data_IF_237659677394
#
_entry.id   IF_237659677394
#
_cell.length_a   1.000
_cell.length_b   1.000
_cell.length_c   1.000
_cell.angle_alpha   90.00
_cell.angle_beta   90.00
_cell.angle_gamma   90.00
#
_symmetry.space_group_name_H-M   'P 1'
#
loop_
_entity.id
_entity.type
_entity.pdbx_description
1 polymer ?
#
# COMPACT_ATOMS: atom_id res chain seq x y z
N UNK A 1 2.21 24.61 -13.70
CA UNK A 1 0.48 24.52 -13.57
C UNK A 1 0.99 23.04 -13.33
N UNK A 2 1.31 22.65 -12.04
CA UNK A 2 1.25 21.61 -11.91
C UNK A 2 0.84 21.26 -10.43
N UNK A 3 -0.05 22.10 -9.74
CA UNK A 3 -0.22 21.75 -8.35
C UNK A 3 -1.73 20.85 -8.46
N UNK A 4 -2.13 20.88 -9.10
CA UNK A 4 -3.69 19.91 -8.92
C UNK A 4 -3.57 17.62 -9.45
N UNK A 5 -1.77 17.31 -9.61
CA UNK A 5 -1.44 16.13 -10.00
C UNK A 5 -0.75 15.95 -8.48
N UNK A 6 -0.07 16.43 -7.95
CA UNK A 6 0.60 16.52 -6.56
C UNK A 6 -0.20 16.40 -5.47
N UNK A 7 -1.48 17.17 -5.01
CA UNK A 7 -2.03 17.10 -4.08
C UNK A 7 -3.23 15.83 -3.87
N UNK A 8 -3.61 15.51 -5.46
CA UNK A 8 -4.12 13.91 -5.59
C UNK A 8 -3.59 13.03 -4.99
N UNK A 9 -2.24 13.00 -5.56
CA UNK A 9 -0.55 12.36 -5.06
C UNK A 9 -0.70 11.79 -3.58
N UNK A 10 -1.17 13.39 -2.74
CA UNK A 10 -0.48 13.55 -1.25
C UNK A 10 -1.79 12.90 -0.83
N UNK A 11 -3.05 12.89 -1.43
CA UNK A 11 -4.65 12.62 -1.24
C UNK A 11 -4.39 10.93 -0.77
N UNK A 12 -4.23 10.27 -2.17
CA UNK A 12 -3.96 8.84 -2.12
C UNK A 12 -2.71 8.05 -1.13
N UNK A 13 -1.86 8.86 -1.20
CA UNK A 13 -0.90 8.18 -0.07
C UNK A 13 -1.83 8.39 1.25
N UNK A 14 -1.87 9.75 1.62
CA UNK A 14 -2.71 9.71 3.08
C UNK A 14 -3.77 8.31 3.00
N UNK A 15 -4.75 8.59 2.25
CA UNK A 15 -5.88 7.64 1.98
C UNK A 15 -5.43 6.12 2.28
N UNK A 16 -3.81 5.47 1.04
CA UNK A 16 -3.23 4.18 1.72
C UNK A 16 -3.03 4.16 2.97
N UNK A 17 -2.38 4.95 3.47
CA UNK A 17 -1.42 4.74 5.45
C UNK A 17 -3.15 5.06 5.61
N UNK A 18 -3.66 5.55 6.06
CA UNK A 18 -5.12 5.75 7.05
C UNK A 18 -5.85 4.22 6.65
N UNK A 19 -6.05 3.57 5.85
CA UNK A 19 -6.96 2.92 5.82
C UNK A 19 -6.22 1.91 6.12
N UNK A 20 -4.86 1.46 5.81
CA UNK A 20 -3.59 0.81 5.89
C UNK A 20 -3.47 0.61 7.30
N UNK A 21 -3.36 1.40 8.09
CA UNK A 21 -3.12 1.49 9.33
C UNK A 21 -4.22 1.23 10.25
N UNK A 22 -5.56 2.08 9.86
CA UNK A 22 -6.92 1.49 10.54
C UNK A 22 -7.22 0.49 10.57
N UNK A 23 -7.26 -0.50 9.51
CA UNK A 23 -7.16 -1.93 9.72
C UNK A 23 -6.01 -2.67 10.25
N UNK A 24 -4.54 -2.18 10.43
CA UNK A 24 -3.80 -3.11 10.99
C UNK A 24 -4.00 -2.74 12.34
N UNK A 25 -4.60 -1.58 12.94
CA UNK A 25 -4.88 -1.45 14.62
C UNK A 25 -6.02 -2.12 14.58
N UNK A 26 -6.94 -2.31 13.79
CA UNK A 26 -8.54 -3.01 14.31
C UNK A 26 -7.94 -4.76 13.96
N UNK A 27 -6.99 -5.11 13.14
CA UNK A 27 -6.85 -6.25 13.33
C UNK A 27 -5.83 -7.03 14.41
N UNK A 28 -4.89 -5.84 14.51
CA UNK A 28 -3.85 -6.47 16.16
C UNK A 28 -4.61 -6.00 17.26
N UNK A 29 -6.01 -5.59 17.24
CA UNK A 29 -6.66 -5.29 18.59
C UNK A 29 -7.59 -6.61 18.57
N UNK A 30 -7.73 -7.87 17.36
CA UNK A 30 -8.04 -8.81 17.37
C UNK A 30 -6.61 -10.23 17.80
N UNK A 31 -5.68 -9.73 17.63
CA UNK A 31 -4.56 -10.24 18.09
C UNK A 31 -3.65 -11.37 16.56
N UNK A 32 -4.44 -10.44 15.43
CA UNK A 32 -3.65 -11.18 14.17
C UNK A 32 -2.87 -9.68 13.87
N UNK A 33 -1.36 -10.27 13.61
CA UNK A 33 -0.16 -9.11 12.65
C UNK A 33 -1.11 -8.07 11.95
N UNK A 34 -0.33 -6.72 12.23
CA UNK A 34 -0.92 -5.80 11.52
C UNK A 34 -0.46 -5.63 10.22
N UNK A 35 0.36 -6.25 9.38
CA UNK A 35 0.67 -6.65 8.22
C UNK A 35 -0.68 -7.00 7.54
N UNK A 36 -1.47 -7.85 7.87
CA UNK A 36 -2.61 -8.76 7.14
C UNK A 36 -3.93 -7.51 7.62
N UNK A 37 -4.07 -6.48 8.13
CA UNK A 37 -4.66 -5.57 7.90
C UNK A 37 -4.46 -4.50 6.62
N UNK A 38 -3.00 -4.30 6.75
CA UNK A 38 -2.74 -3.68 5.61
C UNK A 38 -2.53 -4.07 4.45
N UNK A 39 -2.43 -5.53 4.17
CA UNK A 39 -2.52 -6.02 3.41
C UNK A 39 -4.03 -5.99 2.51
N UNK A 40 -4.83 -6.31 3.64
CA UNK A 40 -6.30 -6.34 3.37
C UNK A 40 -6.66 -4.71 3.11
N UNK A 41 -6.61 -3.82 3.32
CA UNK A 41 -6.53 -2.49 3.00
C UNK A 41 -5.99 -2.37 2.21
N UNK A 42 -4.93 -2.42 1.15
CA UNK A 42 -4.40 -2.83 -0.02
C UNK A 42 -5.46 -3.11 -1.27
N UNK A 43 -6.10 -4.82 -0.70
CA UNK A 43 -6.62 -5.13 -1.86
C UNK A 43 -8.04 -4.33 -1.71
N UNK A 44 -8.49 -3.82 -1.01
CA UNK A 44 -9.57 -3.46 -0.89
C UNK A 44 -10.03 -1.97 -1.55
N UNK A 45 -8.84 -0.79 -1.14
CA UNK A 45 -8.75 0.01 -2.39
C UNK A 45 -7.90 -0.20 -3.89
N UNK A 46 -7.39 -1.37 -3.85
CA UNK A 46 -7.13 -2.14 -4.93
C UNK A 46 -8.39 -2.41 -6.15
N UNK A 47 -7.55 -2.19 -7.65
CA UNK A 47 -8.27 -2.49 -8.75
C UNK A 47 -9.18 -3.94 -8.33
N UNK A 48 -8.61 -4.67 -7.74
CA UNK A 48 -8.85 -6.12 -7.98
C UNK A 48 -10.53 -6.02 -6.55
N UNK A 49 -10.77 -5.67 -5.96
CA UNK A 49 -11.86 -5.68 -5.27
C UNK A 49 -12.30 -3.98 -5.37
N UNK A 50 -12.19 -3.08 -4.98
CA UNK A 50 -12.84 -1.71 -5.47
C UNK A 50 -13.14 -1.35 -6.71
N UNK A 51 -11.76 -1.97 -7.84
CA UNK A 51 -11.89 -1.35 -9.19
C UNK A 51 -12.87 -2.99 -9.54
N UNK A 52 -13.53 -3.61 -9.09
CA UNK A 52 -14.55 -4.29 -9.33
C UNK A 52 -15.66 -3.81 -8.89
N UNK A 53 -16.05 -3.74 -7.75
CA UNK A 53 -17.47 -3.45 -7.13
C UNK A 53 -17.41 -2.01 -7.53
N UNK A 54 -16.44 -1.01 -8.38
CA UNK A 54 -17.09 0.47 -8.14
C UNK A 54 -15.81 0.98 -8.98
N UNK A 55 -16.24 0.72 -10.45
CA UNK A 55 -14.94 1.14 -11.04
C UNK A 55 -14.82 2.30 -11.36
N UNK A 56 -16.35 3.36 -11.69
CA UNK A 56 -16.05 4.94 -11.49
C UNK A 56 -15.30 5.11 -9.93
N UNK A 57 -16.32 4.59 -8.98
CA UNK A 57 -15.02 5.36 -7.88
C UNK A 57 -14.01 5.25 -7.60
N UNK A 58 -13.24 4.00 -8.42
CA UNK A 58 -12.07 3.87 -7.94
C UNK A 58 -11.35 5.00 -9.15
N UNK A 59 -11.82 5.12 -10.47
CA UNK A 59 -10.58 6.21 -11.21
C UNK A 59 -11.26 7.60 -10.36
N UNK A 60 -11.75 7.51 -9.61
CA UNK A 60 -11.63 9.50 -9.19
C UNK A 60 -10.85 9.12 -7.76
N UNK A 61 -11.04 8.15 -7.70
CA UNK A 61 -9.81 7.74 -5.84
C UNK A 61 -8.14 8.04 -6.85
N UNK A 62 -8.14 7.11 -7.79
CA UNK A 62 -6.97 6.50 -8.42
C UNK A 62 -6.84 6.96 -9.82
N UNK A 63 -6.55 8.17 -10.10
CA UNK A 63 -6.61 8.37 -11.50
C UNK A 63 -5.85 7.15 -12.76
N UNK A 64 -6.49 7.12 -13.52
CA UNK A 64 -5.22 6.59 -14.60
C UNK A 64 -4.44 6.95 -15.13
N UNK A 65 -4.03 7.83 -15.11
CA UNK A 65 -2.83 8.66 -15.07
C UNK A 65 -1.33 7.61 -15.39
N UNK A 66 -0.60 7.30 -16.37
CA UNK A 66 0.62 6.73 -16.28
C UNK A 66 1.49 7.14 -15.42
N UNK A 67 1.61 8.51 -15.19
CA UNK A 67 2.44 9.37 -14.34
C UNK A 67 2.07 9.22 -12.68
N UNK A 68 1.07 8.99 -12.35
CA UNK A 68 0.68 9.25 -11.04
C UNK A 68 0.62 7.41 -10.29
N UNK A 69 0.25 6.69 -11.44
CA UNK A 69 0.23 5.46 -10.94
C UNK A 69 2.27 5.11 -10.99
N UNK A 70 2.72 5.42 -11.70
CA UNK A 70 4.30 5.39 -11.43
C UNK A 70 4.86 6.16 -10.48
N UNK A 71 4.18 7.06 -9.33
CA UNK A 71 4.78 7.39 -8.60
C UNK A 71 4.21 6.42 -7.77
N UNK A 72 3.19 6.15 -7.19
CA UNK A 72 2.64 5.14 -6.37
C UNK A 72 3.45 3.48 -6.47
N UNK A 73 3.47 3.22 -7.60
CA UNK A 73 4.72 1.38 -7.80
C UNK A 73 5.93 2.61 -7.15
N UNK A 74 6.57 3.47 -7.49
CA UNK A 74 8.08 4.07 -7.17
C UNK A 74 8.04 3.96 -5.52
N UNK A 75 6.78 4.69 -4.75
CA UNK A 75 7.10 4.52 -3.60
C UNK A 75 6.79 2.71 -2.62
N UNK A 76 6.05 2.53 -3.11
CA UNK A 76 6.12 1.23 -2.77
C UNK A 76 7.26 0.08 -3.54
N UNK A 77 7.40 0.13 -4.36
CA UNK A 77 8.77 -0.18 -4.72
C UNK A 77 10.12 -0.03 -3.89
N UNK A 78 10.20 1.29 -3.19
CA UNK A 78 10.86 1.47 -2.18
C UNK A 78 10.65 0.99 -1.10
N UNK A 79 9.61 1.01 -0.57
CA UNK A 79 9.13 0.65 0.79
C UNK A 79 9.29 -1.61 0.64
N UNK A 80 8.59 -1.77 -0.34
CA UNK A 80 9.31 -3.34 -0.44
C UNK A 80 10.75 -3.89 -0.37
N UNK A 81 11.81 -2.74 -1.06
CA UNK A 81 12.76 -2.64 -1.36
C UNK A 81 13.45 -2.70 0.19
N UNK A 82 12.93 -1.43 0.77
CA UNK A 82 13.15 -1.21 2.49
C UNK A 82 12.82 -2.59 3.41
N UNK A 83 11.76 -3.20 2.93
CA UNK A 83 11.36 -4.36 3.97
C UNK A 83 12.17 -5.55 3.65
N UNK A 84 12.25 -5.65 2.49
CA UNK A 84 13.56 -7.12 2.00
C UNK A 84 14.67 -6.75 2.85
N UNK A 85 15.08 -5.64 2.74
CA UNK A 85 16.57 -5.37 2.85
C UNK A 85 16.53 -5.76 4.61
N UNK A 86 15.55 -5.27 5.35
CA UNK A 86 15.32 -5.26 6.96
C UNK A 86 15.52 -6.74 7.00
N UNK A 87 14.66 -7.14 6.30
CA UNK A 87 14.30 -8.86 6.59
C UNK A 87 15.83 -9.45 6.32
N UNK A 88 16.46 -8.96 5.30
CA UNK A 88 17.47 -9.72 4.72
C UNK A 88 18.69 -9.46 5.86
N UNK A 89 18.41 -8.26 6.52
CA UNK A 89 19.93 -8.03 7.60
C UNK A 89 19.35 -8.91 9.09
N UNK A 90 17.64 -9.48 9.75
CA UNK A 90 17.34 -9.58 10.59
C UNK A 90 17.77 -11.59 10.45
N UNK A 91 17.49 -12.11 8.79
CA UNK A 91 17.62 -13.27 8.63
C UNK A 91 19.33 -14.05 8.70
N UNK A 92 19.63 -14.74 9.65
CA UNK A 92 20.79 -15.69 10.05
C UNK A 92 20.34 -16.73 9.22
N UNK A 93 21.60 -16.36 7.93
CA UNK A 93 21.90 -16.78 6.58
C UNK A 93 22.73 -18.32 7.22
N UNK A 94 23.14 -18.28 8.66
CA UNK A 94 24.00 -19.79 8.95
C UNK A 94 22.72 -20.93 9.29
N UNK A 95 21.52 -20.48 9.84
CA UNK A 95 20.35 -21.28 10.28
C UNK A 95 19.38 -21.84 8.59
N UNK A 96 19.50 -20.91 7.48
CA UNK A 96 19.23 -21.75 6.20
C UNK A 96 19.99 -22.68 5.75
N UNK A 97 21.67 -23.08 6.42
CA UNK A 97 22.70 -23.91 5.29
C UNK A 97 22.19 -25.31 6.15
N UNK A 98 21.68 -25.53 7.07
CA UNK A 98 21.06 -27.07 7.74
C UNK A 98 20.08 -27.63 7.22
#
# INVERSE_FOLDING_TARGET
>A
MGGSGEGAFVAEIVLLLLVGRGLGEVLQRYGQPAIMGQLIGGILLGPSLFGWLWPSAQHLIFPSDPAQKGMIDAVSQLGILMLLLLTGMETDLRLVRR
#
